data_IF_121191145212
#
_entry.id   IF_121191145212
#
_cell.length_a   1.000
_cell.length_b   1.000
_cell.length_c   1.000
_cell.angle_alpha   90.00
_cell.angle_beta   90.00
_cell.angle_gamma   90.00
#
_symmetry.space_group_name_H-M   'P 1'
#
loop_
_entity.id
_entity.type
_entity.pdbx_description
1 polymer ?
#
# COMPACT_ATOMS: atom_id res chain seq x y z
N UNK A 1 3.81 -11.70 -18.47
CA UNK A 1 3.62 -12.67 -17.24
C UNK A 1 3.26 -11.63 -16.07
N UNK A 2 2.37 -12.20 -15.14
CA UNK A 2 1.82 -11.42 -14.27
C UNK A 2 2.63 -11.61 -12.77
N UNK A 3 2.22 -10.28 -11.97
CA UNK A 3 2.33 -11.11 -10.30
C UNK A 3 1.51 -10.58 -9.48
N UNK A 4 1.10 -12.08 -9.18
CA UNK A 4 0.13 -12.26 -8.11
C UNK A 4 0.13 -12.44 -6.95
N UNK A 5 -0.30 -11.03 -5.98
CA UNK A 5 0.04 -10.56 -4.87
C UNK A 5 -0.99 -11.36 -3.92
N UNK A 6 -0.82 -12.39 -3.02
CA UNK A 6 -1.79 -12.78 -1.98
C UNK A 6 -1.47 -11.78 -0.70
N UNK A 7 -2.79 -11.24 -0.26
CA UNK A 7 -2.23 -10.40 0.61
C UNK A 7 -3.41 -10.45 2.05
N UNK A 8 -3.05 -10.66 3.57
CA UNK A 8 -2.97 -10.73 4.81
C UNK A 8 -2.65 -9.88 5.42
N UNK A 9 -3.33 -10.15 6.67
CA UNK A 9 -2.77 -8.96 7.79
C UNK A 9 -0.67 -9.42 8.44
N UNK A 10 -0.55 -10.62 8.41
CA UNK A 10 0.81 -11.08 9.29
C UNK A 10 1.37 -11.46 7.46
N UNK A 11 0.96 -11.57 6.58
CA UNK A 11 1.39 -12.17 5.77
C UNK A 11 2.15 -13.92 5.49
N UNK A 12 2.17 -14.34 6.79
CA UNK A 12 2.31 -15.77 7.18
C UNK A 12 1.23 -17.22 6.78
N UNK A 13 0.10 -16.76 7.22
CA UNK A 13 -1.12 -17.71 7.00
C UNK A 13 -1.67 -18.19 6.01
N UNK A 14 -2.83 -16.98 6.22
CA UNK A 14 -3.91 -17.11 4.88
C UNK A 14 -3.94 -17.00 3.38
N UNK A 15 -2.70 -15.83 3.25
CA UNK A 15 -1.93 -15.39 2.43
C UNK A 15 -0.94 -16.51 1.61
N UNK A 16 -0.10 -17.23 2.77
CA UNK A 16 0.47 -18.06 1.80
C UNK A 16 0.41 -19.14 1.68
N UNK A 17 -1.12 -19.81 2.26
CA UNK A 17 -2.03 -21.24 1.88
C UNK A 17 -2.47 -20.90 0.75
N UNK A 18 -3.00 -19.82 0.79
CA UNK A 18 -4.15 -19.43 -0.56
C UNK A 18 -2.84 -19.82 -1.98
N UNK A 19 -2.01 -18.98 -1.41
CA UNK A 19 -0.33 -18.62 -2.79
C UNK A 19 -0.12 -20.02 -3.29
N UNK A 20 0.48 -21.21 -2.09
CA UNK A 20 0.61 -22.59 -2.23
C UNK A 20 -0.67 -23.31 -3.40
N UNK A 21 -1.60 -23.44 -2.77
CA UNK A 21 -2.69 -24.07 -3.67
C UNK A 21 -2.94 -23.86 -4.68
N UNK A 22 -2.53 -22.12 -4.96
CA UNK A 22 -2.81 -21.66 -6.26
C UNK A 22 -1.54 -22.32 -6.85
N UNK A 23 -0.63 -22.58 -6.28
CA UNK A 23 0.96 -22.97 -7.42
C UNK A 23 0.76 -24.74 -7.25
N UNK A 24 -0.23 -25.42 -6.99
CA UNK A 24 -0.23 -26.83 -6.90
C UNK A 24 0.26 -27.38 -5.72
N UNK A 25 1.30 -26.67 -5.06
CA UNK A 25 1.70 -27.09 -3.84
C UNK A 25 0.97 -27.63 -2.88
N UNK A 26 -0.04 -27.83 -2.65
CA UNK A 26 -1.45 -28.24 -1.70
C UNK A 26 -2.85 -28.81 -2.54
N UNK A 27 -3.25 -29.81 -2.02
CA UNK A 27 -4.33 -30.33 -2.36
C UNK A 27 -6.05 -29.31 -2.79
N UNK A 28 -6.77 -29.62 -3.71
CA UNK A 28 -7.35 -28.62 -4.13
C UNK A 28 -9.11 -29.54 -3.37
N UNK A 29 -8.98 -30.98 -3.70
CA UNK A 29 -9.29 -32.00 -3.56
C UNK A 29 -9.89 -32.16 -1.99
N UNK A 30 -8.83 -32.02 -1.18
CA UNK A 30 -8.80 -31.96 -0.03
C UNK A 30 -8.56 -31.53 1.21
N UNK A 31 -8.66 -31.37 1.88
CA UNK A 31 -8.14 -30.34 3.37
C UNK A 31 -6.12 -30.92 3.50
N UNK A 32 -5.68 -29.90 3.63
CA UNK A 32 -4.74 -30.17 3.83
C UNK A 32 -3.99 -30.75 4.97
N UNK A 33 -2.86 -32.09 5.32
CA UNK A 33 -2.55 -32.36 6.32
C UNK A 33 -1.86 -31.16 7.37
N UNK A 34 -0.88 -31.57 8.31
CA UNK A 34 -0.65 -30.79 8.80
C UNK A 34 1.36 -30.76 8.78
N UNK A 35 1.48 -31.75 7.70
CA UNK A 35 2.79 -32.32 7.38
C UNK A 35 3.05 -30.76 6.39
N UNK A 36 1.65 -31.15 5.54
CA UNK A 36 1.67 -30.43 4.09
C UNK A 36 1.70 -28.69 4.31
N UNK A 37 1.19 -28.40 5.42
CA UNK A 37 0.93 -26.89 5.56
C UNK A 37 2.38 -26.47 6.01
N UNK A 38 2.94 -27.50 6.91
CA UNK A 38 4.24 -26.87 7.65
C UNK A 38 5.52 -27.18 6.31
N UNK A 39 4.98 -27.52 5.65
CA UNK A 39 5.93 -27.87 4.35
C UNK A 39 5.86 -26.88 3.23
N UNK A 40 4.90 -26.06 3.29
CA UNK A 40 4.71 -24.65 2.73
C UNK A 40 5.61 -23.83 2.73
N UNK A 41 6.40 -22.97 2.04
CA UNK A 41 7.11 -22.02 2.31
C UNK A 41 6.93 -20.59 3.13
N UNK A 42 7.25 -19.88 4.17
CA UNK A 42 6.91 -19.09 4.80
C UNK A 42 6.04 -18.85 6.03
N UNK A 43 5.08 -20.34 6.11
CA UNK A 43 3.89 -20.90 6.56
C UNK A 43 4.39 -20.62 7.63
N UNK A 44 4.30 -19.84 8.95
CA UNK A 44 3.96 -19.72 10.44
C UNK A 44 5.33 -19.85 10.94
N UNK A 45 6.24 -19.45 9.85
CA UNK A 45 7.99 -19.50 10.42
C UNK A 45 8.43 -18.27 11.73
N UNK A 46 9.89 -19.11 12.14
CA UNK A 46 9.88 -18.08 13.50
C UNK A 46 10.76 -16.68 12.99
N UNK A 47 10.89 -16.51 11.25
CA UNK A 47 11.41 -15.25 10.94
C UNK A 47 10.24 -14.16 10.79
N UNK A 48 10.74 -13.11 11.41
CA UNK A 48 9.83 -11.85 11.77
C UNK A 48 9.86 -11.58 10.37
N UNK A 49 8.33 -11.44 9.84
CA UNK A 49 7.91 -10.90 8.75
C UNK A 49 7.70 -9.26 8.61
N UNK A 50 8.48 -8.68 7.97
CA UNK A 50 8.57 -7.50 7.61
C UNK A 50 7.26 -7.17 7.03
N UNK A 51 6.31 -6.22 7.56
CA UNK A 51 5.13 -5.58 6.61
C UNK A 51 5.37 -4.97 6.11
N UNK A 52 4.64 -5.15 4.71
CA UNK A 52 4.89 -3.91 3.18
C UNK A 52 6.09 -4.41 2.54
N UNK A 53 6.53 -6.10 2.95
CA UNK A 53 7.33 -6.42 1.78
C UNK A 53 6.77 -7.62 1.19
N UNK A 54 7.38 -7.58 -0.05
CA UNK A 54 6.99 -9.04 -0.81
C UNK A 54 7.59 -10.00 -0.61
N UNK A 55 7.29 -11.28 -0.57
CA UNK A 55 7.76 -12.52 -0.32
C UNK A 55 7.25 -13.47 -1.64
N UNK A 56 8.41 -13.70 -2.36
CA UNK A 56 8.31 -14.79 -3.08
C UNK A 56 7.80 -16.21 -2.69
N UNK A 57 7.18 -16.92 -3.53
CA UNK A 57 6.55 -18.24 -3.01
C UNK A 57 6.80 -18.85 -4.35
N UNK A 58 7.05 -18.76 -5.14
CA UNK A 58 6.92 -19.51 -6.58
C UNK A 58 6.69 -19.20 -7.89
N UNK A 59 6.38 -20.06 -9.37
CA UNK A 59 6.13 -19.32 -10.28
C UNK A 59 5.00 -20.57 -10.87
N UNK A 60 3.52 -19.93 -11.61
CA UNK A 60 3.46 -21.02 -11.78
C UNK A 60 3.55 -21.58 -13.20
N UNK A 61 3.08 -22.66 -13.95
CA UNK A 61 3.17 -23.47 -15.02
C UNK A 61 3.42 -22.43 -16.22
N UNK A 62 2.67 -20.99 -16.16
CA UNK A 62 2.80 -20.16 -17.47
C UNK A 62 4.16 -18.44 -16.97
N UNK A 63 4.53 -19.13 -16.07
CA UNK A 63 5.80 -18.34 -15.19
C UNK A 63 5.16 -16.76 -14.52
N UNK A 64 3.75 -16.61 -14.29
CA UNK A 64 2.96 -16.26 -13.44
C UNK A 64 3.88 -15.97 -12.24
N UNK A 65 4.50 -15.38 -11.71
CA UNK A 65 5.35 -14.66 -10.17
C UNK A 65 3.93 -15.01 -8.98
N UNK A 66 4.18 -15.77 -7.82
CA UNK A 66 3.36 -15.82 -7.04
C UNK A 66 4.18 -14.90 -5.79
N UNK A 67 3.35 -14.03 -4.92
CA UNK A 67 3.96 -13.24 -3.83
C UNK A 67 3.22 -13.34 -2.78
N UNK A 68 3.67 -13.32 -1.77
CA UNK A 68 2.12 -12.95 -0.25
C UNK A 68 2.97 -11.69 0.32
N UNK A 69 2.00 -10.76 0.79
CA UNK A 69 2.31 -9.56 1.71
C UNK A 69 1.47 -9.44 2.74
N UNK A 70 2.36 -9.02 3.92
CA UNK A 70 1.84 -8.47 5.04
C UNK A 70 1.24 -7.21 5.43
N UNK A 71 0.22 -6.71 5.53
CA UNK A 71 -0.73 -5.80 5.17
C UNK A 71 -1.02 -4.95 6.56
N UNK A 72 -0.83 -5.35 7.98
CA UNK A 72 -1.59 -5.26 9.12
C UNK A 72 -3.33 -4.19 8.82
N UNK A 73 -3.08 -3.26 8.93
CA UNK A 73 -4.76 -2.77 9.11
C UNK A 73 -5.15 -1.53 7.70
N UNK A 74 -4.24 -2.27 6.66
CA UNK A 74 -4.46 -1.39 5.44
C UNK A 74 -6.16 -1.92 4.76
N UNK A 75 -6.33 -3.16 5.48
CA UNK A 75 -7.48 -3.81 4.93
C UNK A 75 -7.76 -4.28 2.86
N UNK A 76 -9.14 -4.52 2.61
CA UNK A 76 -9.23 -4.40 1.32
C UNK A 76 -8.49 -3.93 0.09
N UNK A 77 -8.95 -2.33 0.98
CA UNK A 77 -8.48 -1.07 -0.02
C UNK A 77 -7.18 -1.24 -0.66
N UNK A 78 -6.04 -2.09 0.12
CA UNK A 78 -5.01 -2.47 -0.35
C UNK A 78 -4.88 -2.95 -2.25
N UNK A 79 -5.81 -3.61 -2.55
CA UNK A 79 -5.74 -4.28 -3.57
C UNK A 79 -6.02 -2.74 -4.57
N UNK A 80 -7.57 -2.40 -4.21
CA UNK A 80 -7.39 -1.10 -5.36
C UNK A 80 -6.13 0.17 -5.01
N UNK A 81 -5.41 0.48 -4.07
CA UNK A 81 -4.45 0.83 -3.93
C UNK A 81 -3.16 0.42 -5.28
N UNK A 82 -3.00 -1.01 -5.15
CA UNK A 82 -1.86 -1.77 -6.12
C UNK A 82 -2.25 -1.34 -7.53
N UNK A 83 -3.73 -1.69 -7.41
CA UNK A 83 -3.93 -1.66 -9.12
C UNK A 83 -3.83 -0.56 -9.50
N UNK A 84 -4.50 0.84 -8.93
CA UNK A 84 -4.07 2.20 -9.55
C UNK A 84 -2.82 2.41 -9.29
N UNK A 85 -2.02 1.82 -8.65
CA UNK A 85 -0.33 1.89 -9.05
C UNK A 85 0.44 1.48 -10.45
N UNK A 86 -0.54 0.06 -10.43
CA UNK A 86 -0.04 -0.62 -11.60
C UNK A 86 -0.44 0.73 -13.46
N UNK A 87 -1.46 1.52 -13.04
CA UNK A 87 -2.28 1.88 -14.05
C UNK A 87 -1.18 3.24 -14.43
N UNK A 88 -1.25 3.96 -13.26
CA UNK A 88 -0.85 4.79 -13.91
C UNK A 88 1.15 4.74 -14.36
N UNK A 89 1.55 3.66 -13.96
CA UNK A 89 3.16 3.33 -14.94
C UNK A 89 2.69 2.36 -15.95
N UNK A 90 1.29 2.06 -16.44
CA UNK A 90 1.01 1.49 -17.82
C UNK A 90 1.45 -0.27 -17.78
N UNK A 91 1.77 -0.50 -16.59
CA UNK A 91 3.04 -1.84 -16.42
C UNK A 91 2.90 -2.45 -17.21
N UNK A 92 4.18 -3.44 -17.81
CA UNK A 92 3.37 -4.32 -19.09
C UNK A 92 3.08 -6.11 -18.72
N UNK A 93 3.91 -5.93 -16.92
CA UNK A 93 3.43 -7.12 -16.05
C UNK A 93 2.24 -6.70 -15.34
N UNK A 94 1.11 -7.22 -15.59
CA UNK A 94 -0.29 -7.20 -14.66
C UNK A 94 -0.07 -7.35 -13.08
N UNK A 95 -0.35 -6.36 -12.44
CA UNK A 95 -0.25 -7.06 -10.85
C UNK A 95 -1.90 -7.55 -10.72
N UNK A 96 -2.13 -8.85 -10.04
CA UNK A 96 -3.45 -9.32 -9.25
C UNK A 96 -3.16 -9.00 -8.55
N UNK A 97 -3.78 -8.51 -7.60
CA UNK A 97 -3.68 -8.15 -5.94
C UNK A 97 -5.11 -9.03 -5.17
N UNK A 98 -4.64 -9.83 -4.29
CA UNK A 98 -5.45 -10.67 -3.92
C UNK A 98 -5.72 -10.75 -2.43
N UNK A 99 -6.73 -10.09 -1.85
CA UNK A 99 -7.20 -10.32 -0.44
C UNK A 99 -7.96 -11.68 0.11
N UNK A 100 -6.88 -12.38 1.32
CA UNK A 100 -7.43 -13.43 1.92
C UNK A 100 -7.49 -13.41 3.32
N UNK A 101 -8.06 -12.30 3.77
CA UNK A 101 -8.38 -11.80 5.05
C UNK A 101 -10.07 -12.61 5.49
N UNK A 102 -10.57 -12.46 4.42
CA UNK A 102 -12.12 -12.80 4.62
C UNK A 102 -12.42 -13.94 5.53
N UNK A 103 -11.70 -15.33 5.12
CA UNK A 103 -12.09 -16.79 5.57
C UNK A 103 -10.72 -16.61 7.25
N UNK A 104 -10.16 -16.11 8.10
CA UNK A 104 -9.39 -15.45 8.32
C UNK A 104 -10.69 -15.90 9.85
N UNK A 105 -10.13 -16.75 10.57
CA UNK A 105 -10.50 -17.34 11.86
C UNK A 105 -9.91 -17.02 13.09
N UNK A 106 -10.99 -16.91 14.96
CA UNK A 106 -10.34 -16.69 15.52
C UNK A 106 -9.15 -17.63 15.86
N UNK A 107 -9.26 -18.82 15.74
CA UNK A 107 -7.70 -19.87 15.93
C UNK A 107 -7.09 -19.37 15.40
N UNK A 108 -6.94 -18.92 13.79
CA UNK A 108 -5.84 -18.28 13.20
C UNK A 108 -5.38 -17.15 13.70
N UNK A 109 -5.97 -16.40 14.59
CA UNK A 109 -6.00 -15.33 15.23
C UNK A 109 -5.04 -15.10 16.34
N UNK A 110 -5.87 -15.84 17.17
CA UNK A 110 -4.81 -16.36 18.47
C UNK A 110 -3.83 -17.07 18.46
N UNK A 111 -3.68 -18.10 17.28
CA UNK A 111 -2.54 -18.54 16.89
C UNK A 111 -1.49 -17.85 16.91
N UNK A 112 -2.08 -17.45 15.53
CA UNK A 112 -0.88 -16.48 15.07
C UNK A 112 -0.40 -15.76 15.89
N UNK A 113 -1.46 -14.31 17.18
CA UNK A 113 -0.75 -13.88 17.75
C UNK A 113 0.46 -14.46 19.01
N UNK A 114 -0.20 -15.68 19.22
CA UNK A 114 0.71 -16.51 20.49
C UNK A 114 1.95 -16.95 19.43
N UNK A 115 1.87 -17.46 18.12
CA UNK A 115 3.44 -18.13 17.75
C UNK A 115 4.66 -17.25 17.12
N UNK A 116 3.49 -16.18 16.31
CA UNK A 116 4.32 -15.32 15.90
C UNK A 116 4.22 -13.87 16.59
N UNK A 117 3.87 -13.35 17.23
CA UNK A 117 3.88 -12.21 18.29
C UNK A 117 4.22 -12.36 19.46
N UNK A 118 4.13 -13.71 20.26
CA UNK A 118 4.79 -13.80 21.49
C UNK A 118 5.64 -14.65 21.61
N UNK A 119 6.33 -14.83 20.35
CA UNK A 119 7.22 -16.14 19.58
C UNK A 119 6.86 -17.46 20.86
N UNK A 120 5.72 -17.91 21.32
CA UNK A 120 4.97 -19.43 21.68
C UNK A 120 4.69 -19.93 20.90
N UNK A 121 5.85 -20.11 19.85
CA UNK A 121 5.38 -21.12 18.63
C UNK A 121 4.82 -22.54 19.22
N UNK A 122 4.97 -23.55 19.93
CA UNK A 122 4.43 -24.89 20.67
C UNK A 122 2.79 -24.78 21.15
N UNK A 123 2.49 -23.31 21.03
CA UNK A 123 1.15 -23.15 22.08
C UNK A 123 0.54 -22.43 20.38
N UNK A 124 1.24 -21.52 19.91
CA UNK A 124 0.48 -20.98 18.64
C UNK A 124 -0.15 -21.45 17.44
N UNK A 125 1.14 -22.34 16.79
CA UNK A 125 0.93 -23.47 15.49
C UNK A 125 0.25 -24.37 15.98
N UNK A 126 -0.36 -24.89 16.83
CA UNK A 126 -1.30 -26.02 16.24
C UNK A 126 -2.52 -25.03 16.37
N UNK A 127 -2.64 -23.97 17.21
CA UNK A 127 -3.96 -23.39 16.89
C UNK A 127 -4.14 -23.07 15.06
N UNK A 128 -3.05 -22.49 15.15
CA UNK A 128 -3.26 -21.70 13.43
C UNK A 128 -2.85 -22.94 12.70
N UNK A 129 -2.54 -23.97 12.61
CA UNK A 129 -2.89 -25.35 11.54
C UNK A 129 -4.39 -25.74 11.90
N UNK A 130 -4.64 -25.81 13.01
CA UNK A 130 -6.10 -26.60 13.23
C UNK A 130 -7.16 -25.10 12.71
N UNK A 131 -6.91 -23.70 12.99
CA UNK A 131 -7.60 -23.07 12.70
C UNK A 131 -7.61 -22.91 10.50
N UNK A 132 -6.43 -23.13 10.24
CA UNK A 132 -5.78 -23.11 8.92
C UNK A 132 -6.76 -24.20 8.05
N UNK A 133 -7.08 -25.36 8.68
CA UNK A 133 -7.50 -26.21 8.07
C UNK A 133 -9.07 -26.23 8.30
N UNK A 134 -9.54 -25.55 9.09
CA UNK A 134 -11.32 -25.22 9.39
C UNK A 134 -11.43 -24.30 8.19
N UNK A 135 -10.48 -23.35 7.58
CA UNK A 135 -10.41 -21.91 6.65
C UNK A 135 -10.31 -23.06 5.22
N UNK A 136 -9.51 -23.83 5.04
CA UNK A 136 -9.02 -24.20 3.56
C UNK A 136 -9.75 -24.19 2.47
N UNK A 137 -11.26 -25.54 2.83
CA UNK A 137 -12.36 -24.60 1.20
C UNK A 137 -12.33 -23.39 0.71
N UNK A 138 -12.61 -22.56 1.63
CA UNK A 138 -12.27 -21.24 1.27
C UNK A 138 -10.71 -20.82 0.96
N UNK A 139 -10.10 -21.03 1.01
CA UNK A 139 -8.67 -20.79 0.38
C UNK A 139 -8.99 -21.45 -0.96
N UNK A 140 -9.51 -22.70 -0.86
CA UNK A 140 -9.36 -23.12 -2.30
C UNK A 140 -9.89 -22.65 -3.43
N UNK A 141 -11.36 -21.90 -2.55
CA UNK A 141 -12.35 -21.41 -3.33
C UNK A 141 -11.67 -20.36 -3.77
N UNK A 142 -10.55 -18.92 -3.40
CA UNK A 142 -9.89 -18.11 -3.38
C UNK A 142 -9.11 -18.13 -4.88
N UNK A 143 -8.12 -19.28 -4.38
CA UNK A 143 -7.06 -19.54 -5.21
C UNK A 143 -7.84 -19.91 -7.03
N UNK A 144 -8.80 -20.83 -6.78
CA UNK A 144 -9.38 -21.13 -8.42
C UNK A 144 -10.26 -19.71 -8.77
N UNK A 145 -10.82 -18.97 -7.78
CA UNK A 145 -11.26 -17.56 -8.49
C UNK A 145 -10.46 -16.52 -9.15
N UNK A 146 -9.09 -16.53 -8.13
CA UNK A 146 -7.44 -16.04 -9.13
C UNK A 146 -7.71 -16.63 -10.20
N UNK A 147 -7.69 -17.34 -10.45
CA UNK A 147 -7.40 -18.40 -11.60
C UNK A 147 -7.92 -18.18 -12.66
N UNK A 148 -9.48 -18.06 -12.49
CA UNK A 148 -10.41 -17.53 -13.78
C UNK A 148 -10.18 -15.87 -13.95
N UNK A 149 -9.94 -14.80 -13.12
CA UNK A 149 -10.01 -14.10 -13.25
C UNK A 149 -8.71 -13.88 -14.19
N UNK A 150 -7.72 -14.66 -13.96
CA UNK A 150 -5.86 -14.37 -14.40
C UNK A 150 -6.39 -14.60 -16.10
N UNK A 151 -6.93 -15.83 -16.18
CA UNK A 151 -7.45 -16.51 -17.49
C UNK A 151 -8.02 -15.63 -18.20
N UNK A 152 -9.19 -14.84 -17.44
CA UNK A 152 -10.25 -13.75 -18.39
C UNK A 152 -9.54 -12.44 -18.70
N UNK A 153 -8.42 -12.18 -18.18
CA UNK A 153 -7.66 -10.81 -18.03
C UNK A 153 -6.99 -11.02 -19.44
N UNK A 154 -6.20 -12.00 -19.82
CA UNK A 154 -5.25 -12.64 -20.60
C UNK A 154 -5.77 -12.39 -22.35
N UNK A 155 -7.06 -12.06 -22.12
CA UNK A 155 -7.22 -11.99 -23.61
C UNK A 155 -6.42 -10.35 -24.06
N UNK A 156 -5.80 -10.39 -25.23
CA UNK A 156 -4.94 -9.65 -25.15
C UNK A 156 -6.14 -8.13 -26.08
N UNK A 157 -5.27 -6.88 -25.03
CA UNK A 157 -5.82 -6.06 -25.63
C UNK A 157 -4.78 -5.36 -26.30
N UNK A 158 -5.07 -4.70 -27.17
CA UNK A 158 -4.25 -4.13 -28.56
C UNK A 158 -3.16 -3.43 -27.96
N UNK A 159 -1.64 -3.97 -28.62
CA UNK A 159 -0.66 -2.95 -28.30
C UNK A 159 -1.06 -1.58 -28.39
N UNK A 160 -0.75 -0.83 -27.01
CA UNK A 160 -0.59 0.42 -27.00
C UNK A 160 0.61 1.09 -27.53
N UNK A 161 0.50 2.07 -28.35
CA UNK A 161 1.48 2.98 -28.64
C UNK A 161 3.07 3.08 -27.74
N UNK A 162 3.68 3.37 -28.51
CA UNK A 162 5.08 3.80 -27.41
C UNK A 162 5.02 4.60 -26.41
N UNK A 163 5.23 4.25 -25.19
CA UNK A 163 4.37 4.98 -23.70
C UNK A 163 5.65 5.65 -23.64
N UNK A 164 5.75 6.96 -23.36
CA UNK A 164 6.34 8.16 -22.59
C UNK A 164 6.05 8.25 -21.53
N UNK A 165 6.03 7.78 -20.56
CA UNK A 165 6.19 7.94 -18.87
C UNK A 165 6.84 9.04 -18.74
N UNK A 166 6.21 10.65 -18.45
CA UNK A 166 6.75 11.40 -17.32
C UNK A 166 6.84 10.78 -16.06
N UNK A 167 8.17 11.33 -15.48
CA UNK A 167 8.24 11.16 -14.40
C UNK A 167 7.12 11.55 -13.55
N UNK A 168 6.77 10.46 -12.37
CA UNK A 168 6.02 10.48 -11.58
C UNK A 168 6.42 10.93 -10.10
N UNK A 169 5.74 12.35 -9.68
CA UNK A 169 6.23 12.75 -8.09
C UNK A 169 5.04 12.21 -6.89
N UNK A 170 4.47 11.30 -6.16
CA UNK A 170 3.89 10.81 -5.49
C UNK A 170 4.24 11.21 -3.73
N UNK A 171 3.05 11.89 -3.21
CA UNK A 171 3.14 12.59 -2.21
C UNK A 171 2.23 11.73 -1.09
N UNK A 172 2.80 11.04 -0.27
CA UNK A 172 2.35 10.19 0.46
C UNK A 172 1.15 10.71 1.22
N UNK A 173 -0.45 10.17 1.70
CA UNK A 173 -0.96 11.45 2.24
C UNK A 173 -1.73 9.84 3.60
N UNK A 174 -1.32 10.07 4.86
CA UNK A 174 -1.86 9.37 6.07
C UNK A 174 -3.45 9.72 5.99
N UNK A 175 -4.02 9.43 6.56
CA UNK A 175 -5.91 9.59 6.47
C UNK A 175 -5.85 11.19 7.62
N UNK A 176 -6.25 12.12 6.85
CA UNK A 176 -6.87 12.61 7.63
C UNK A 176 -5.54 13.66 8.43
N UNK A 177 -4.03 13.41 7.80
CA UNK A 177 -2.73 14.36 7.96
C UNK A 177 -2.70 15.16 7.01
N UNK A 178 -3.26 17.30 7.37
CA UNK A 178 -3.33 18.22 6.50
C UNK A 178 -1.70 17.85 5.85
N UNK A 179 -0.54 17.86 6.82
CA UNK A 179 0.75 18.34 6.02
C UNK A 179 1.17 17.33 4.69
N UNK A 180 0.96 16.58 4.22
CA UNK A 180 1.95 16.26 3.11
C UNK A 180 1.19 17.03 2.26
N UNK A 181 -0.27 17.03 1.76
CA UNK A 181 -1.37 17.87 1.26
C UNK A 181 -0.56 19.43 0.98
N UNK A 182 -0.61 19.71 2.46
CA UNK A 182 0.73 21.33 2.33
C UNK A 182 1.49 21.34 1.94
N UNK A 183 2.47 19.86 1.61
CA UNK A 183 3.88 20.06 1.19
C UNK A 183 3.81 19.93 -0.39
N UNK A 184 2.53 19.28 -0.73
CA UNK A 184 2.56 19.19 -2.41
C UNK A 184 1.50 20.57 -3.06
N UNK A 185 1.03 20.71 -2.44
CA UNK A 185 0.93 22.17 -2.59
C UNK A 185 1.75 23.73 -2.67
N UNK A 186 2.87 23.09 -1.36
CA UNK A 186 3.75 24.22 -1.56
C UNK A 186 4.77 23.64 -2.31
N UNK A 187 5.25 22.56 -3.23
CA UNK A 187 5.48 22.02 -4.63
C UNK A 187 5.11 22.51 -5.57
N UNK A 188 3.98 22.92 -5.43
CA UNK A 188 3.49 23.63 -7.28
C UNK A 188 3.76 24.87 -6.95
N UNK A 189 3.37 25.48 -5.99
CA UNK A 189 3.50 27.00 -5.62
C UNK A 189 4.51 27.06 -4.26
N UNK A 190 5.88 27.17 -4.80
CA UNK A 190 6.93 27.55 -3.53
C UNK A 190 6.74 28.70 -2.96
N UNK A 191 5.74 29.78 -3.41
CA UNK A 191 5.64 31.23 -2.80
C UNK A 191 4.61 31.55 -2.26
N UNK A 192 3.61 30.53 -2.45
CA UNK A 192 2.29 30.46 -2.08
C UNK A 192 2.11 31.22 -0.35
N UNK A 193 1.63 31.84 0.41
CA UNK A 193 1.09 32.37 1.54
C UNK A 193 0.08 31.16 2.26
N UNK A 194 0.60 30.91 4.04
CA UNK A 194 -0.35 30.38 4.38
C UNK A 194 -1.75 29.89 4.04
N UNK A 195 -1.86 31.25 3.52
CA UNK A 195 -3.84 31.63 3.47
C UNK A 195 -4.04 30.79 2.51
N UNK A 196 -3.22 30.87 1.16
CA UNK A 196 -3.62 30.74 -0.07
C UNK A 196 -3.51 29.05 0.15
N UNK A 197 -2.50 28.48 0.61
CA UNK A 197 -2.24 26.89 0.68
C UNK A 197 -3.06 26.57 1.51
N UNK A 198 -3.72 26.62 2.81
CA UNK A 198 -4.79 25.95 3.38
C UNK A 198 -6.50 26.38 2.59
N UNK A 199 -6.67 27.42 1.83
CA UNK A 199 -7.50 27.59 1.26
C UNK A 199 -7.30 26.97 -0.38
N UNK A 200 -6.30 26.36 -0.86
CA UNK A 200 -6.31 25.36 -1.46
C UNK A 200 -6.41 24.12 -1.23
N UNK A 201 -5.62 23.71 -0.04
CA UNK A 201 -6.00 22.23 0.68
C UNK A 201 -7.16 21.88 0.69
N UNK A 202 -8.20 22.76 1.52
CA UNK A 202 -9.63 22.47 1.59
C UNK A 202 -10.60 22.35 1.02
N UNK A 203 -10.37 23.37 -0.50
CA UNK A 203 -10.61 22.66 -1.94
C UNK A 203 -10.46 21.35 -2.19
N UNK A 204 -9.00 20.57 -2.09
CA UNK A 204 -8.84 19.41 -3.12
C UNK A 204 -9.78 18.49 -1.92
N UNK A 205 -10.07 18.58 -0.88
CA UNK A 205 -11.17 17.43 -0.21
C UNK A 205 -10.34 16.32 0.05
N UNK A 206 -8.96 16.14 -0.20
CA UNK A 206 -8.26 14.92 -0.39
C UNK A 206 -8.13 14.64 1.15
N UNK A 207 -8.64 12.94 2.06
CA UNK A 207 -8.47 12.88 3.04
C UNK A 207 -7.39 11.40 3.26
N UNK A 208 -6.93 11.18 2.25
CA UNK A 208 -5.52 10.41 2.44
C UNK A 208 -6.12 9.28 2.93
N UNK A 209 -7.50 8.42 2.36
CA UNK A 209 -8.16 7.35 2.50
C UNK A 209 -7.13 5.92 1.75
N UNK A 210 -7.20 5.05 2.00
CA UNK A 210 -6.34 4.41 0.99
C UNK A 210 -6.70 3.91 -0.30
N UNK A 211 -5.87 3.76 -0.93
CA UNK A 211 -6.34 3.63 -2.80
C UNK A 211 -7.21 5.00 -3.25
N UNK A 212 -7.12 6.02 -2.82
CA UNK A 212 -7.14 7.13 -3.40
C UNK A 212 -6.41 8.18 -3.69
N UNK A 213 -6.64 8.46 -4.86
CA UNK A 213 -5.47 9.26 -5.92
C UNK A 213 -6.13 10.37 -6.82
N UNK A 214 -4.91 11.22 -6.88
CA UNK A 214 -5.66 12.75 -6.85
C UNK A 214 -4.03 13.20 -7.92
N UNK A 215 -4.10 13.35 -8.95
CA UNK A 215 -3.23 14.61 -9.98
C UNK A 215 -3.61 15.84 -9.63
N UNK A 216 -2.32 16.40 -9.38
CA UNK A 216 -2.57 17.97 -9.00
C UNK A 216 -1.80 18.56 -10.20
N UNK A 217 -1.19 18.13 -11.31
CA UNK A 217 -0.46 18.95 -12.08
C UNK A 217 0.98 18.88 -12.51
N UNK A 218 1.78 19.26 -13.15
CA UNK A 218 3.44 19.11 -13.44
C UNK A 218 4.13 19.74 -12.61
N UNK A 219 5.56 19.81 -12.06
CA UNK A 219 6.18 20.65 -11.58
C UNK A 219 8.01 20.08 -11.50
N UNK A 220 8.52 20.80 -12.26
CA UNK A 220 10.16 20.08 -12.69
C UNK A 220 9.91 19.46 -13.30
N UNK A 221 8.81 19.14 -14.18
CA UNK A 221 9.00 17.72 -15.15
C UNK A 221 8.67 16.93 -14.71
N UNK A 222 8.12 16.63 -13.22
CA UNK A 222 7.20 15.60 -12.32
C UNK A 222 5.64 15.64 -12.28
N UNK A 223 4.90 14.31 -13.02
CA UNK A 223 3.40 14.62 -12.84
C UNK A 223 3.09 14.41 -10.85
N UNK A 224 2.81 15.41 -10.26
CA UNK A 224 2.56 15.11 -8.71
C UNK A 224 1.20 14.76 -9.06
N UNK A 225 0.96 13.38 -7.70
CA UNK A 225 0.54 12.65 -7.22
C UNK A 225 -0.19 12.73 -6.04
N UNK A 226 -0.87 12.25 -5.21
CA UNK A 226 -1.45 12.51 -3.89
C UNK A 226 -1.43 11.09 -3.93
N UNK A 227 -1.25 10.37 -3.06
CA UNK A 227 -1.52 8.74 -2.92
C UNK A 227 -2.27 8.85 -1.17
N UNK A 228 -3.06 8.61 -1.20
CA UNK A 228 -3.98 8.06 0.15
C UNK A 228 -3.81 6.87 0.56
N UNK A 229 -2.81 6.63 2.01
CA UNK A 229 -2.29 4.88 2.29
C UNK A 229 -3.07 5.28 3.37
N UNK A 230 -4.24 5.41 4.09
CA UNK A 230 -4.81 5.23 5.09
C UNK A 230 -4.07 5.12 6.60
N UNK A 231 -4.37 4.21 7.24
CA UNK A 231 -3.49 4.32 8.64
C UNK A 231 -2.24 3.66 8.63
N UNK A 232 -1.66 3.30 7.19
CA UNK A 232 -0.58 2.21 7.86
C UNK A 232 0.31 2.85 6.53
N UNK A 233 0.96 4.59 6.64
CA UNK A 233 1.64 5.30 5.70
C UNK A 233 2.81 4.53 5.40
N UNK A 234 3.68 4.01 6.61
CA UNK A 234 5.06 3.51 6.58
C UNK A 234 4.82 2.35 6.12
N UNK A 235 4.23 1.36 5.93
CA UNK A 235 4.03 -0.26 5.76
C UNK A 235 3.41 0.16 3.74
N UNK A 236 2.84 1.14 3.57
CA UNK A 236 2.27 1.28 1.77
C UNK A 236 3.44 2.23 1.51
N UNK A 237 4.43 2.75 2.30
CA UNK A 237 5.37 3.37 1.39
C UNK A 237 6.78 2.19 1.58
N UNK A 238 6.61 1.19 2.13
CA UNK A 238 7.58 0.04 2.09
C UNK A 238 7.04 -0.48 0.99
N UNK A 239 5.70 -1.11 0.49
CA UNK A 239 5.05 -1.80 -0.30
C UNK A 239 5.26 -0.82 -2.12
N UNK A 240 4.85 0.39 -1.83
CA UNK A 240 5.41 0.95 -3.21
C UNK A 240 6.88 0.69 -3.44
N UNK A 241 7.83 0.59 -2.58
CA UNK A 241 8.94 0.78 -2.81
C UNK A 241 9.26 -0.84 -3.58
N UNK A 242 8.72 -2.01 -2.57
CA UNK A 242 8.49 -3.21 -3.31
C UNK A 242 8.21 -3.27 -4.60
N UNK A 243 7.01 -2.72 -4.65
CA UNK A 243 6.08 -2.70 -6.14
C UNK A 243 7.08 -2.23 -7.27
N UNK A 244 7.72 -0.74 -6.70
CA UNK A 244 8.45 0.25 -7.41
C UNK A 244 9.70 -0.95 -8.58
N UNK A 245 10.67 -1.45 -7.25
CA UNK A 245 11.63 -2.58 -7.81
C UNK A 245 11.08 -3.91 -8.47
N UNK A 246 9.49 -4.56 -8.10
CA UNK A 246 9.45 -6.05 -8.92
C UNK A 246 8.91 -5.26 -10.28
N UNK A 247 8.35 -4.20 -10.44
CA UNK A 247 7.99 -3.43 -11.84
C UNK A 247 8.69 -3.53 -12.42
N UNK A 248 10.45 -3.00 -12.17
CA UNK A 248 11.59 -2.71 -12.78
C UNK A 248 11.66 -0.74 -13.00
N UNK A 249 11.16 -0.14 -12.42
CA UNK A 249 10.46 1.18 -12.14
C UNK A 249 11.45 2.04 -11.56
N UNK A 250 12.69 2.95 -12.53
CA UNK A 250 13.57 3.50 -12.44
C UNK A 250 12.96 4.32 -11.40
N UNK A 251 13.89 4.86 -9.75
CA UNK A 251 13.77 5.70 -9.29
C UNK A 251 13.56 7.04 -9.50
N UNK A 252 13.89 7.41 -10.58
CA UNK A 252 13.64 8.94 -11.49
C UNK A 252 12.22 9.11 -12.00
N UNK A 253 11.48 7.93 -11.88
CA UNK A 253 10.26 7.44 -12.63
C UNK A 253 9.21 7.32 -11.99
N UNK A 254 9.62 6.92 -10.42
CA UNK A 254 8.49 6.86 -9.47
C UNK A 254 9.33 7.32 -7.86
N UNK A 255 9.28 8.81 -8.09
CA UNK A 255 10.02 9.27 -6.85
C UNK A 255 8.57 9.31 -5.60
N UNK A 256 8.55 8.82 -4.48
CA UNK A 256 8.10 8.59 -3.40
C UNK A 256 8.29 9.46 -2.32
N UNK A 257 7.82 10.62 -2.06
CA UNK A 257 7.61 11.70 -1.11
C UNK A 257 7.04 10.97 0.32
N UNK A 258 7.48 11.01 0.58
CA UNK A 258 7.03 10.45 2.55
C UNK A 258 7.64 11.26 3.72
N UNK A 259 6.89 12.12 3.96
CA UNK A 259 6.84 13.39 5.04
C UNK A 259 7.78 13.02 6.34
N UNK A 260 8.42 13.16 7.07
CA UNK A 260 9.33 12.79 7.82
C UNK A 260 8.21 13.41 9.22
N UNK A 261 7.74 14.86 9.12
CA UNK A 261 7.01 15.40 9.70
C UNK A 261 5.18 15.09 10.24
N UNK A 262 5.10 14.57 11.19
CA UNK A 262 3.38 14.25 11.79
C UNK A 262 2.84 15.62 11.69
N UNK A 263 1.53 15.44 11.57
CA UNK A 263 0.71 17.05 11.68
C UNK A 263 0.60 17.09 13.75
N UNK A 264 0.27 17.88 14.02
CA UNK A 264 0.24 18.03 15.17
C UNK A 264 -1.33 17.96 15.63
N UNK A 265 -1.26 17.40 16.78
CA UNK A 265 -3.16 17.17 17.23
C UNK A 265 -4.00 18.17 16.95
N UNK A 266 -3.81 19.21 17.01
CA UNK A 266 -4.38 19.96 17.24
C UNK A 266 -4.85 20.90 15.80
N UNK A 267 -3.88 20.84 14.77
CA UNK A 267 -3.82 20.76 13.48
C UNK A 267 -4.70 19.84 12.87
N UNK A 268 -4.44 18.87 12.84
CA UNK A 268 -5.59 17.09 12.69
C UNK A 268 -6.66 17.98 12.87
N UNK A 269 -7.28 17.99 14.20
CA UNK A 269 -8.82 18.23 14.86
C UNK A 269 -9.26 19.76 13.87
N UNK A 270 -8.28 20.97 13.71
CA UNK A 270 -8.64 22.14 13.54
C UNK A 270 -9.35 21.94 11.79
N UNK A 271 -8.14 21.26 11.08
CA UNK A 271 -8.44 21.20 9.59
C UNK A 271 -9.48 19.74 9.35
N UNK A 272 -9.87 18.91 10.35
CA UNK A 272 -11.21 18.62 10.27
C UNK A 272 -12.57 19.38 10.46
N UNK A 273 -12.82 19.96 11.41
CA UNK A 273 -13.48 20.60 11.53
C UNK A 273 -14.01 22.09 10.79
N UNK A 274 -12.65 22.82 9.96
CA UNK A 274 -12.68 23.40 8.96
C UNK A 274 -13.40 22.98 7.41
N UNK A 275 -13.65 21.78 7.56
CA UNK A 275 -14.42 20.98 6.77
C UNK A 275 -15.99 20.74 6.94
N UNK A 276 -16.62 21.31 7.50
CA UNK A 276 -17.76 21.41 8.28
C UNK A 276 -18.27 22.85 8.65
N UNK A 277 -17.23 23.08 9.18
CA UNK A 277 -17.59 25.04 9.17
C UNK A 277 -16.27 25.89 8.31
N UNK A 278 -16.51 25.93 7.44
CA UNK A 278 -15.31 26.46 6.42
C UNK A 278 -15.57 27.80 6.56
N UNK A 279 -16.62 28.77 7.44
CA UNK A 279 -16.73 29.91 7.14
C UNK A 279 -16.19 31.01 8.76
N UNK A 280 -15.87 30.50 9.61
CA UNK A 280 -15.45 30.79 10.69
C UNK A 280 -13.88 31.24 10.64
N UNK A 281 -13.71 32.55 10.84
CA UNK A 281 -12.48 33.47 10.81
C UNK A 281 -12.13 33.15 11.66
N UNK A 282 -12.89 32.30 12.53
CA UNK A 282 -11.70 32.08 14.05
C UNK A 282 -11.07 30.82 14.01
N UNK A 283 -11.39 29.37 12.87
CA UNK A 283 -11.03 28.70 12.52
C UNK A 283 -9.99 28.41 11.77
N UNK A 284 -9.82 29.57 10.68
CA UNK A 284 -8.81 30.11 9.64
C UNK A 284 -7.33 30.50 10.44
N UNK A 285 -8.37 31.63 11.16
CA UNK A 285 -6.82 31.75 11.97
C UNK A 285 -6.35 31.18 13.06
N UNK A 286 -7.11 30.03 14.12
CA UNK A 286 -6.36 29.05 14.43
C UNK A 286 -5.60 28.11 13.75
N UNK A 287 -6.07 27.59 12.63
CA UNK A 287 -5.27 26.98 11.32
C UNK A 287 -4.37 26.80 10.94
N UNK A 288 -3.64 28.61 10.53
CA UNK A 288 -2.40 29.57 10.38
C UNK A 288 -1.33 29.79 12.01
N UNK A 289 -2.29 29.99 12.87
CA UNK A 289 -1.21 29.98 14.00
C UNK A 289 -0.64 27.98 14.10
N UNK A 290 -1.47 27.36 14.16
CA UNK A 290 -1.04 25.77 14.40
C UNK A 290 -0.03 25.58 13.09
N UNK A 291 0.15 26.18 12.22
CA UNK A 291 0.99 26.02 10.82
C UNK A 291 1.74 26.33 11.01
N UNK A 292 1.97 28.01 11.55
CA UNK A 292 3.08 28.76 10.87
C UNK A 292 4.17 28.55 11.92
N UNK A 293 4.30 27.43 12.66
CA UNK A 293 5.74 27.05 13.34
C UNK A 293 6.20 25.67 12.42
N UNK A 294 5.63 24.95 11.72
CA UNK A 294 5.56 24.24 10.82
C UNK A 294 6.04 24.71 9.37
N UNK A 295 5.54 25.35 8.38
CA UNK A 295 5.79 26.38 7.43
C UNK A 295 7.43 26.65 6.89
N UNK A 296 8.16 26.64 7.76
CA UNK A 296 9.50 27.02 7.57
C UNK A 296 10.11 25.49 7.56
N UNK A 297 9.66 24.52 8.01
CA UNK A 297 10.36 23.29 7.92
C UNK A 297 9.87 22.73 6.73
N UNK A 298 8.40 22.96 6.50
CA UNK A 298 7.79 22.34 5.10
C UNK A 298 8.49 22.88 3.85
N UNK A 299 8.69 24.44 3.98
CA UNK A 299 9.84 24.83 2.76
C UNK A 299 10.95 24.33 2.90
N UNK A 300 11.31 23.87 3.49
CA UNK A 300 13.18 23.19 3.42
C UNK A 300 12.62 21.55 3.14
N UNK A 301 11.53 20.93 3.73
CA UNK A 301 11.58 19.57 2.93
C UNK A 301 11.13 19.95 1.64
N UNK A 302 10.31 20.95 0.92
CA UNK A 302 9.83 20.30 -0.48
C UNK A 302 11.20 21.35 -1.04
N UNK A 303 12.44 22.28 -0.55
CA UNK A 303 13.59 22.41 -1.57
C UNK A 303 14.14 21.30 -1.33
N UNK A 304 14.41 20.41 -0.69
CA UNK A 304 14.99 19.61 -0.46
C UNK A 304 14.76 18.54 -1.53
N UNK A 305 13.89 18.15 -1.12
CA UNK A 305 12.76 17.00 -2.14
C UNK A 305 13.52 17.54 -3.91
N UNK A 306 13.26 19.08 -3.95
CA UNK A 306 13.74 19.34 -5.62
C UNK A 306 14.84 19.38 -5.91
N UNK A 307 15.86 19.67 -5.14
CA UNK A 307 17.19 19.42 -5.38
C UNK A 307 17.42 17.79 -5.55
N UNK A 308 16.73 16.72 -4.87
CA UNK A 308 16.95 15.42 -4.99
C UNK A 308 16.47 14.84 -6.18
N UNK A 309 15.41 15.43 -6.15
CA UNK A 309 14.82 15.15 -7.79
C UNK A 309 15.91 15.32 -8.81
N UNK A 310 16.32 16.94 -8.79
CA UNK A 310 17.16 17.21 -10.00
C UNK A 310 19.02 16.55 -9.87
N UNK A 311 19.05 15.98 -9.04
CA UNK A 311 20.46 15.16 -8.62
C UNK A 311 19.78 13.94 -8.98
N UNK A 312 18.68 13.55 -9.24
CA UNK A 312 18.56 11.74 -9.26
C UNK A 312 18.59 11.17 -8.01
N UNK A 313 18.70 11.56 -6.54
CA UNK A 313 19.10 10.48 -5.80
C UNK A 313 18.23 10.51 -4.64
N UNK A 314 16.39 9.99 -5.25
CA UNK A 314 15.22 10.12 -4.29
C UNK A 314 15.36 8.39 -3.71
N UNK A 315 16.06 8.39 -2.35
CA UNK A 315 15.48 7.50 -1.71
C UNK A 315 15.47 7.93 -0.22
#
# INVERSE_FOLDING_TARGET
>A
MAKIIYHCYGGSHSSVITAAIFLGMLPKDRVASKAELLDVPHFDQQEAVTHGHLRFIGRDLKGNEVLVLGKRMAGPDLTIFLHKISELFSCREEIEAIDTTFPVNPLMVIGGFLSRGLNLVTLGRPLVILGTQLAYPYFVQIAEGAENRIKEKFIPKSPSLPYQEKPILLYICPENDPLPVLLAGLHLAPDATEQQLLDWAANIKFRGKLGTFKYLGNAEGYDLYLAGTGREPEIMVRTLREIRTLLGIPCIKLAIVHSPLKAPFLLKVISRARRFFSWSKLLIMLEKRALAPLIKECRKIVYSTRIALREGILD
#
